data_IF_008197326738
#
_entry.id   IF_008197326738
#
_cell.length_a   1.000
_cell.length_b   1.000
_cell.length_c   1.000
_cell.angle_alpha   90.00
_cell.angle_beta   90.00
_cell.angle_gamma   90.00
#
_symmetry.space_group_name_H-M   'P 1'
#
loop_
_entity.id
_entity.type
_entity.pdbx_description
1 polymer ?
#
# COMPACT_ATOMS: atom_id res chain seq x y z
N UNK A 1 12.29 -8.19 -32.46
CA UNK A 1 12.44 -9.06 -31.45
C UNK A 1 11.00 -8.93 -30.86
N UNK A 2 10.27 -10.40 -30.90
CA UNK A 2 9.19 -9.81 -30.38
C UNK A 2 8.77 -9.39 -29.27
N UNK A 3 10.02 -9.10 -28.73
CA UNK A 3 10.03 -8.50 -26.76
C UNK A 3 9.80 -6.97 -26.94
N UNK A 4 9.96 -6.06 -28.09
CA UNK A 4 9.57 -5.04 -28.14
C UNK A 4 8.10 -4.78 -28.23
N UNK A 5 8.04 -5.64 -29.11
CA UNK A 5 6.02 -5.38 -29.69
C UNK A 5 5.23 -5.68 -28.29
N UNK A 6 5.98 -7.16 -27.55
CA UNK A 6 5.10 -7.19 -26.14
C UNK A 6 5.08 -6.34 -25.11
N UNK A 7 6.47 -5.25 -25.23
CA UNK A 7 6.97 -4.79 -24.14
C UNK A 7 6.20 -3.63 -24.03
N UNK A 8 5.82 -3.20 -26.15
CA UNK A 8 5.14 -1.79 -26.21
C UNK A 8 3.56 -1.81 -25.48
N UNK A 9 2.74 -3.14 -25.83
CA UNK A 9 1.89 -3.59 -25.18
C UNK A 9 1.14 -3.32 -23.89
N UNK A 10 2.46 -4.61 -23.69
CA UNK A 10 2.00 -4.88 -22.00
C UNK A 10 2.34 -4.55 -20.97
N UNK A 11 3.49 -3.50 -21.09
CA UNK A 11 4.01 -2.21 -20.26
C UNK A 11 2.20 -1.12 -19.90
N UNK A 12 2.13 -0.87 -20.55
CA UNK A 12 0.73 0.07 -20.73
C UNK A 12 -0.73 -0.37 -19.89
N UNK A 13 -0.74 -1.55 -20.83
CA UNK A 13 -2.07 -2.68 -20.28
C UNK A 13 -1.76 -2.71 -18.34
N UNK A 14 -0.62 -3.53 -18.50
CA UNK A 14 -0.43 -3.71 -17.01
C UNK A 14 -0.45 -2.80 -15.77
N UNK A 15 0.20 -1.90 -16.15
CA UNK A 15 0.28 -0.52 -15.46
C UNK A 15 -1.17 0.12 -15.19
N UNK A 16 -1.84 0.11 -16.28
CA UNK A 16 -3.60 0.90 -16.08
C UNK A 16 -4.25 -0.18 -15.50
N UNK A 17 -4.08 -1.30 -15.65
CA UNK A 17 -4.63 -2.00 -14.94
C UNK A 17 -4.67 -1.87 -12.98
N UNK A 18 -3.41 -2.19 -13.03
CA UNK A 18 -2.83 -2.15 -11.63
C UNK A 18 -3.27 -0.85 -11.03
N UNK A 19 -3.67 0.59 -11.69
CA UNK A 19 -3.90 1.68 -10.80
C UNK A 19 -5.51 1.74 -10.72
N UNK A 20 -5.92 0.83 -11.71
CA UNK A 20 -7.40 0.98 -11.69
C UNK A 20 -8.04 0.38 -10.76
N UNK A 21 -6.98 -0.82 -10.44
CA UNK A 21 -7.42 -1.43 -9.20
C UNK A 21 -7.11 -0.98 -7.89
N UNK A 22 -6.14 -0.69 -8.04
CA UNK A 22 -5.86 0.26 -6.47
C UNK A 22 -6.42 1.33 -6.17
N UNK A 23 -6.54 2.22 -7.08
CA UNK A 23 -7.49 3.48 -7.44
C UNK A 23 -9.02 3.01 -6.67
N UNK A 24 -9.63 1.58 -7.26
CA UNK A 24 -10.49 1.27 -6.27
C UNK A 24 -10.81 0.83 -4.85
N UNK A 25 -9.34 -0.07 -5.02
CA UNK A 25 -9.24 -0.74 -3.47
C UNK A 25 -9.20 1.09 -2.57
N UNK A 26 -8.49 1.59 -2.91
CA UNK A 26 -8.61 3.28 -2.18
C UNK A 26 -9.30 3.20 -2.02
N UNK A 27 -10.39 3.82 -2.68
CA UNK A 27 -11.58 4.77 -2.55
C UNK A 27 -12.54 4.07 -2.05
N UNK A 28 -12.66 2.43 -1.70
CA UNK A 28 -13.37 1.79 -0.68
C UNK A 28 -12.73 1.38 0.40
N UNK A 29 -11.82 1.74 0.94
CA UNK A 29 -10.78 2.36 2.08
C UNK A 29 -11.59 3.65 2.87
N UNK A 30 -10.89 3.04 4.45
CA UNK A 30 -11.66 4.59 4.92
C UNK A 30 -10.69 5.24 5.01
N UNK A 31 -11.26 6.43 4.32
CA UNK A 31 -10.36 7.64 3.56
C UNK A 31 -9.88 8.57 4.43
N UNK A 32 -8.54 8.14 5.09
CA UNK A 32 -6.98 9.22 5.65
C UNK A 32 -6.74 10.40 4.36
N UNK A 33 -6.38 11.66 5.14
CA UNK A 33 -5.67 12.50 3.87
C UNK A 33 -4.27 11.95 3.30
N UNK A 34 -3.51 10.88 3.40
CA UNK A 34 -2.56 10.38 2.84
C UNK A 34 -3.09 9.44 1.85
N UNK A 35 -4.56 8.63 1.81
CA UNK A 35 -5.12 8.09 0.69
C UNK A 35 -5.60 8.92 -0.36
N UNK A 36 -6.28 9.70 0.21
CA UNK A 36 -6.87 11.06 -0.60
C UNK A 36 -5.73 11.67 -1.77
N UNK A 37 -4.25 11.86 -0.77
CA UNK A 37 -3.70 12.50 -1.82
C UNK A 37 -3.03 11.80 -2.53
N UNK A 38 -3.00 10.42 -2.32
CA UNK A 38 -1.59 9.47 -3.40
C UNK A 38 -3.00 8.63 -4.48
N UNK A 39 -4.33 8.83 -4.08
CA UNK A 39 -5.19 8.69 -5.06
C UNK A 39 -5.73 10.04 -6.19
N UNK A 40 -5.10 10.96 -5.88
CA UNK A 40 -4.44 12.27 -6.60
C UNK A 40 -3.68 11.88 -7.85
N UNK A 41 -2.66 11.44 -7.45
CA UNK A 41 -1.27 10.58 -7.91
C UNK A 41 -1.39 9.58 -8.99
N UNK A 42 -2.32 8.56 -8.50
CA UNK A 42 -2.83 8.02 -9.45
C UNK A 42 -3.98 8.15 -10.43
N UNK A 43 -4.54 8.73 -10.30
CA UNK A 43 -5.34 9.96 -11.23
C UNK A 43 -4.72 10.02 -12.29
N UNK A 44 -3.77 10.95 -11.96
CA UNK A 44 -2.68 11.37 -13.34
C UNK A 44 -2.18 10.46 -13.38
N UNK A 45 -1.59 9.13 -12.86
CA UNK A 45 -0.90 8.29 -13.33
C UNK A 45 -2.07 6.97 -14.54
N UNK A 46 -3.31 7.05 -13.78
CA UNK A 46 -4.27 6.46 -14.86
C UNK A 46 -4.55 7.39 -15.73
N UNK A 47 -4.74 8.80 -16.16
CA UNK A 47 -4.55 9.50 -17.40
C UNK A 47 -3.54 9.19 -17.90
N UNK A 48 -2.28 9.60 -17.86
CA UNK A 48 -0.80 9.33 -18.17
C UNK A 48 -1.59 8.06 -19.06
N UNK A 49 -1.25 6.85 -18.08
CA UNK A 49 -1.03 5.37 -19.17
C UNK A 49 -2.17 5.22 -19.99
N UNK A 50 -3.64 5.72 -19.82
CA UNK A 50 -5.11 5.90 -20.40
C UNK A 50 -4.67 6.63 -21.74
N UNK A 51 -3.94 7.37 -21.68
CA UNK A 51 -3.58 8.50 -23.23
C UNK A 51 -2.85 7.51 -23.59
N UNK A 52 -1.48 7.20 -22.87
CA UNK A 52 -0.62 6.50 -24.10
C UNK A 52 -1.22 5.04 -24.73
N UNK A 53 -2.12 4.38 -24.11
CA UNK A 53 -2.78 3.39 -24.79
C UNK A 53 -4.20 3.71 -25.74
N UNK A 54 -4.42 5.03 -25.73
CA UNK A 54 -5.46 5.44 -26.35
C UNK A 54 -4.92 6.19 -27.47
N UNK A 55 -3.44 6.77 -27.80
CA UNK A 55 -2.42 6.71 -28.92
C UNK A 55 -2.44 5.43 -29.34
N UNK A 56 -1.48 4.46 -28.72
CA UNK A 56 -1.46 2.96 -29.44
C UNK A 56 -2.60 2.55 -30.40
N UNK A 57 -3.71 2.76 -29.71
CA UNK A 57 -4.60 2.08 -30.32
C UNK A 57 -5.58 3.21 -31.33
N UNK A 58 -4.85 4.50 -31.76
CA UNK A 58 -5.22 5.22 -32.62
C UNK A 58 -7.13 5.68 -32.35
N UNK A 59 -7.59 5.56 -31.54
CA UNK A 59 -8.67 5.97 -30.58
C UNK A 59 -9.20 7.26 -31.26
N UNK A 60 -10.36 7.38 -32.04
CA UNK A 60 -10.90 9.09 -31.76
C UNK A 60 -10.62 9.51 -30.64
N UNK A 61 -10.16 11.27 -30.43
CA UNK A 61 -10.54 11.81 -31.96
C UNK A 61 -9.36 12.07 -32.54
N UNK A 62 -7.98 11.32 -32.12
CA UNK A 62 -6.25 11.05 -32.83
C UNK A 62 -5.46 10.66 -32.05
N UNK A 63 -4.50 10.47 -32.46
CA UNK A 63 -2.98 10.11 -31.60
C UNK A 63 -2.92 11.46 -30.90
N UNK A 64 -2.67 12.65 -31.97
CA UNK A 64 -2.28 14.01 -31.03
C UNK A 64 -2.98 14.57 -29.79
N UNK A 65 -4.43 13.92 -30.34
CA UNK A 65 -5.13 14.73 -28.75
C UNK A 65 -5.10 14.15 -27.78
N UNK A 66 -4.47 12.31 -27.51
CA UNK A 66 -4.35 11.81 -26.85
C UNK A 66 -2.97 11.54 -25.74
N UNK A 67 -1.91 12.25 -27.30
CA UNK A 67 -0.55 13.00 -26.77
C UNK A 67 -0.62 14.09 -25.90
N UNK A 68 -1.51 14.86 -26.09
CA UNK A 68 -1.75 16.41 -25.45
C UNK A 68 -2.44 16.00 -23.60
N UNK A 69 -3.31 14.91 -24.08
CA UNK A 69 -3.97 14.88 -22.81
C UNK A 69 -2.75 13.70 -21.66
N UNK A 70 -2.14 12.74 -22.54
CA UNK A 70 -0.90 11.62 -21.94
C UNK A 70 0.38 12.65 -21.05
N UNK A 71 0.81 13.86 -21.47
CA UNK A 71 1.57 15.07 -21.41
C UNK A 71 0.72 15.97 -19.99
N UNK A 72 -0.69 16.21 -19.92
CA UNK A 72 -1.54 16.79 -18.79
C UNK A 72 -1.13 15.78 -17.92
N UNK A 73 -1.09 14.50 -18.06
CA UNK A 73 -1.19 13.23 -17.25
C UNK A 73 0.79 13.39 -16.20
N UNK A 74 1.03 13.20 -16.83
CA UNK A 74 3.11 13.47 -17.27
C UNK A 74 3.08 14.45 -16.13
N UNK A 75 2.36 15.92 -16.52
CA UNK A 75 3.13 16.51 -15.74
C UNK A 75 2.69 16.95 -14.29
N UNK A 76 1.35 16.51 -14.86
CA UNK A 76 0.64 16.57 -13.32
C UNK A 76 1.36 15.64 -12.11
N UNK A 77 1.81 14.27 -12.27
CA UNK A 77 2.54 13.83 -11.70
C UNK A 77 3.70 14.17 -10.46
N UNK A 78 4.66 14.76 -11.20
CA UNK A 78 5.69 15.46 -9.97
C UNK A 78 4.93 16.73 -8.96
N UNK A 79 4.26 17.23 -9.72
CA UNK A 79 3.48 18.48 -8.78
C UNK A 79 2.46 17.24 -7.52
N UNK A 80 1.97 16.49 -7.88
CA UNK A 80 1.35 15.73 -7.10
C UNK A 80 1.78 14.79 -6.11
N UNK A 81 3.06 14.36 -6.60
CA UNK A 81 4.27 13.92 -5.72
C UNK A 81 4.79 14.77 -4.97
N UNK A 82 5.05 16.07 -5.44
CA UNK A 82 5.87 17.04 -4.55
C UNK A 82 4.60 17.85 -3.04
N UNK A 83 3.80 17.74 -3.52
CA UNK A 83 2.85 17.93 -2.68
C UNK A 83 2.31 16.54 -1.70
N UNK A 84 2.69 15.69 -2.04
CA UNK A 84 1.88 14.25 -1.60
C UNK A 84 3.15 13.97 -0.56
N UNK A 85 4.38 14.22 -0.82
CA UNK A 85 5.44 14.43 0.11
C UNK A 85 5.43 15.66 1.13
N UNK A 86 5.10 16.78 0.42
CA UNK A 86 5.37 17.87 1.42
C UNK A 86 4.25 17.44 2.59
N UNK A 87 3.16 16.93 2.53
CA UNK A 87 1.84 16.72 3.89
C UNK A 87 3.16 15.22 4.45
N UNK A 88 3.22 14.07 3.82
CA UNK A 88 3.97 13.51 4.44
C UNK A 88 5.48 13.41 5.34
N UNK A 89 5.99 14.37 5.05
CA UNK A 89 6.91 14.53 5.62
C UNK A 89 6.83 16.18 6.69
N UNK A 90 5.51 16.29 6.88
CA UNK A 90 4.55 17.44 7.81
C UNK A 90 5.84 18.65 7.67
N UNK A 91 5.79 19.06 6.52
CA UNK A 91 7.06 20.46 5.96
C UNK A 91 6.12 21.20 4.95
N UNK A 92 4.54 20.78 4.45
CA UNK A 92 3.96 21.51 4.06
C UNK A 92 3.91 23.31 4.08
N UNK A 93 4.24 23.43 3.13
CA UNK A 93 4.31 25.45 2.90
C UNK A 93 2.76 25.70 1.96
N UNK A 94 2.18 26.40 1.85
CA UNK A 94 0.96 26.71 1.22
C UNK A 94 1.66 27.93 0.05
N UNK A 95 2.00 28.33 -0.07
CA UNK A 95 2.67 29.39 -1.05
C UNK A 95 4.17 28.54 -2.19
N UNK A 96 4.23 27.67 -1.67
CA UNK A 96 5.23 26.85 -2.15
C UNK A 96 4.32 25.34 -3.30
N UNK A 97 3.17 25.49 -2.45
CA UNK A 97 2.07 24.27 -3.05
C UNK A 97 1.28 25.20 -4.20
N UNK A 98 0.74 26.24 -3.81
CA UNK A 98 0.43 27.18 -4.98
C UNK A 98 1.23 27.63 -6.10
N UNK A 99 2.34 28.36 -5.76
CA UNK A 99 3.56 28.48 -6.94
C UNK A 99 4.01 27.03 -7.23
N UNK A 100 4.02 26.03 -7.30
CA UNK A 100 4.52 24.89 -7.99
C UNK A 100 3.14 24.22 -8.79
N UNK A 101 2.09 24.61 -8.32
CA UNK A 101 0.49 24.48 -9.25
C UNK A 101 0.37 25.26 -10.02
N UNK A 102 0.27 26.41 -9.74
CA UNK A 102 0.74 27.60 -10.77
C UNK A 102 1.14 27.39 -12.07
N UNK A 103 3.06 27.05 -11.58
CA UNK A 103 3.44 26.74 -13.30
C UNK A 103 3.29 25.07 -13.51
N UNK A 104 3.01 24.27 -12.71
CA UNK A 104 2.29 23.25 -13.43
C UNK A 104 1.09 23.38 -14.44
N UNK A 105 0.49 24.16 -13.68
CA UNK A 105 -1.37 24.53 -14.94
C UNK A 105 -0.48 25.94 -15.75
N UNK A 106 0.15 26.14 -15.93
CA UNK A 106 0.31 26.87 -16.78
C UNK A 106 1.09 26.40 -17.92
N UNK A 107 1.89 25.54 -17.65
CA UNK A 107 2.52 24.27 -18.50
C UNK A 107 1.53 23.18 -19.10
N UNK A 108 0.52 23.38 -18.79
CA UNK A 108 -0.26 22.29 -18.91
C UNK A 108 -1.12 23.11 -19.86
N UNK A 109 -1.38 24.49 -20.07
CA UNK A 109 -1.93 25.39 -20.77
C UNK A 109 -1.62 25.45 -22.31
N UNK A 110 -0.04 25.56 -21.88
CA UNK A 110 0.98 25.61 -23.13
C UNK A 110 0.99 24.33 -23.74
N UNK A 111 1.16 22.94 -22.85
CA UNK A 111 0.75 21.69 -23.70
C UNK A 111 -0.43 21.74 -24.68
N UNK A 112 -1.66 22.27 -24.10
CA UNK A 112 -2.85 21.92 -24.94
C UNK A 112 -2.71 23.10 -25.85
N UNK A 113 -1.85 24.10 -25.95
CA UNK A 113 -1.72 25.08 -27.32
C UNK A 113 -0.88 24.27 -28.17
N UNK A 114 -0.30 23.23 -27.70
CA UNK A 114 0.53 22.92 -29.11
C UNK A 114 1.71 23.43 -29.11
N UNK A 115 2.57 23.90 -27.98
CA UNK A 115 3.99 24.11 -28.42
C UNK A 115 4.82 23.08 -27.64
N UNK A 116 4.51 22.10 -27.21
CA UNK A 116 5.01 21.07 -26.21
C UNK A 116 5.47 19.55 -27.37
N UNK A 117 4.49 19.30 -27.86
CA UNK A 117 4.41 18.56 -29.16
C UNK A 117 3.42 18.78 -30.40
N UNK A 118 4.28 19.13 -31.12
CA UNK A 118 3.51 20.07 -32.40
C UNK A 118 2.55 19.03 -33.28
N UNK A 119 3.19 17.77 -33.53
CA UNK A 119 2.85 16.50 -34.36
C UNK A 119 3.31 15.20 -33.50
N UNK A 120 2.42 14.11 -33.31
CA UNK A 120 2.42 12.72 -32.74
C UNK A 120 1.79 11.52 -33.80
N UNK A 121 2.89 10.45 -34.14
CA UNK A 121 2.07 9.69 -34.92
C UNK A 121 2.38 8.24 -33.97
N UNK A 122 1.88 6.84 -34.28
CA UNK A 122 2.49 5.55 -34.09
C UNK A 122 2.92 4.79 -35.44
N UNK A 123 4.16 5.09 -35.29
CA UNK A 123 5.00 4.27 -36.57
C UNK A 123 5.27 2.59 -36.53
N UNK A 124 5.04 1.60 -37.50
CA UNK A 124 5.12 0.80 -37.57
C UNK A 124 6.55 0.53 -38.30
N UNK A 125 7.39 -0.30 -37.19
CA UNK A 125 9.00 -0.12 -37.73
C UNK A 125 8.95 -1.96 -38.09
N UNK A 126 9.39 -1.93 -39.29
CA UNK A 126 9.86 -3.43 -39.45
C UNK A 126 11.23 -3.45 -39.25
N UNK A 127 11.90 -4.98 -38.30
CA UNK A 127 13.19 -5.37 -38.51
C UNK A 127 13.11 -6.81 -38.52
N UNK A 128 14.18 -6.91 -39.67
CA UNK A 128 14.38 -8.40 -40.23
C UNK A 128 15.40 -8.93 -39.00
N UNK A 129 14.83 -10.10 -38.82
CA UNK A 129 15.78 -10.88 -38.13
C UNK A 129 15.64 -12.24 -38.03
N UNK A 130 17.10 -12.45 -38.25
CA UNK A 130 16.76 -14.07 -38.94
C UNK A 130 16.20 -14.54 -40.02
N UNK A 131 16.31 -13.64 -40.87
CA UNK A 131 14.90 -13.25 -42.27
C UNK A 131 13.89 -13.78 -41.69
N UNK A 132 13.11 -13.30 -40.82
CA UNK A 132 11.86 -13.34 -40.89
C UNK A 132 11.70 -11.78 -40.56
N UNK A 133 10.40 -11.29 -40.85
CA UNK A 133 10.19 -9.80 -41.01
C UNK A 133 9.45 -9.66 -39.32
N UNK A 134 9.66 -8.74 -38.51
CA UNK A 134 8.66 -8.76 -36.97
C UNK A 134 8.53 -6.84 -37.59
N UNK A 135 7.41 -6.58 -36.83
CA UNK A 135 6.79 -5.19 -37.10
C UNK A 135 6.62 -5.33 -35.80
N UNK A 136 7.11 -3.76 -34.56
CA UNK A 136 6.50 -2.71 -33.78
C UNK A 136 6.23 -2.06 -34.02
N UNK A 137 5.27 -1.68 -33.35
CA UNK A 137 4.58 -0.11 -32.89
C UNK A 137 5.51 0.49 -32.31
N UNK A 138 5.75 1.98 -32.82
CA UNK A 138 6.72 2.60 -32.00
C UNK A 138 6.00 4.06 -32.47
N UNK A 139 6.29 4.98 -31.12
CA UNK A 139 5.94 6.45 -30.55
C UNK A 139 6.96 7.09 -31.47
N UNK A 140 6.39 7.94 -32.59
CA UNK A 140 7.43 9.31 -32.85
C UNK A 140 6.40 10.61 -32.74
N UNK A 141 7.16 11.37 -32.44
CA UNK A 141 7.05 12.86 -31.75
C UNK A 141 7.87 13.59 -32.24
N UNK A 142 6.74 15.00 -32.79
CA UNK A 142 7.75 16.42 -33.51
C UNK A 142 7.61 17.43 -32.15
N UNK A 143 8.52 17.15 -31.62
CA UNK A 143 8.99 18.23 -30.25
C UNK A 143 8.82 19.63 -30.68
N UNK A 144 8.06 20.49 -30.12
CA UNK A 144 8.12 21.47 -29.99
C UNK A 144 9.00 22.50 -29.60
N UNK A 145 8.71 24.18 -29.43
CA UNK A 145 10.01 25.05 -28.56
C UNK A 145 9.55 25.00 -26.96
N UNK A 146 8.44 24.14 -26.69
CA UNK A 146 8.32 24.19 -25.29
C UNK A 146 8.47 22.74 -25.04
N UNK A 147 9.36 22.12 -25.55
CA UNK A 147 9.56 21.00 -25.03
C UNK A 147 10.86 20.31 -23.99
N UNK A 148 11.80 21.24 -24.45
CA UNK A 148 12.84 21.17 -23.77
C UNK A 148 12.37 21.91 -22.20
N UNK A 149 12.08 23.42 -22.43
CA UNK A 149 11.44 24.12 -21.38
C UNK A 149 10.92 23.21 -20.18
N UNK A 150 9.59 22.07 -20.33
CA UNK A 150 9.17 21.04 -20.12
C UNK A 150 9.84 20.00 -19.11
N UNK A 151 10.88 19.80 -19.67
CA UNK A 151 11.88 18.80 -19.17
C UNK A 151 12.55 19.23 -17.96
N UNK A 152 13.29 20.57 -18.24
CA UNK A 152 13.79 21.50 -17.18
C UNK A 152 12.74 21.96 -16.20
N UNK A 153 11.65 22.29 -16.59
CA UNK A 153 10.58 22.38 -15.00
C UNK A 153 10.48 20.92 -14.28
N UNK A 154 10.47 19.79 -15.15
CA UNK A 154 9.96 18.48 -14.52
C UNK A 154 11.26 18.32 -13.62
N UNK A 155 12.70 18.06 -14.41
CA UNK A 155 13.64 17.93 -13.23
C UNK A 155 14.01 19.17 -12.11
N UNK A 156 13.30 20.42 -12.63
CA UNK A 156 13.64 21.10 -10.93
C UNK A 156 12.71 20.80 -10.24
N UNK A 157 11.11 20.45 -10.50
CA UNK A 157 10.44 19.91 -9.45
C UNK A 157 10.78 18.47 -8.33
N UNK A 158 11.83 17.88 -9.34
CA UNK A 158 11.72 16.44 -8.82
C UNK A 158 13.16 17.25 -8.06
N UNK A 159 14.01 17.71 -7.98
CA UNK A 159 15.27 18.01 -7.72
C UNK A 159 14.88 18.96 -6.30
N UNK A 160 14.14 19.71 -6.58
CA UNK A 160 13.00 20.50 -5.24
C UNK A 160 12.92 19.02 -4.56
N UNK A 161 12.05 18.19 -5.03
CA UNK A 161 11.51 17.17 -3.64
C UNK A 161 12.41 16.66 -3.25
N UNK A 162 13.60 16.04 -4.17
CA UNK A 162 14.43 15.55 -3.82
C UNK A 162 15.32 16.36 -2.40
N UNK A 163 15.72 17.73 -2.49
CA UNK A 163 16.77 18.27 -1.62
C UNK A 163 15.36 18.51 -0.47
N UNK A 164 14.25 18.50 -0.72
CA UNK A 164 13.05 18.25 0.30
C UNK A 164 13.24 17.13 1.69
N UNK A 165 13.40 16.50 0.75
CA UNK A 165 12.91 15.14 1.37
C UNK A 165 14.64 15.39 2.17
N UNK A 166 15.42 15.54 1.62
CA UNK A 166 17.33 15.43 2.24
C UNK A 166 17.36 16.10 3.75
N UNK A 167 16.50 17.43 3.02
CA UNK A 167 16.69 18.52 4.43
C UNK A 167 15.86 18.53 5.40
N UNK A 168 14.32 17.53 5.23
CA UNK A 168 14.08 16.88 6.40
C UNK A 168 14.04 15.99 7.00
N UNK A 169 14.95 15.13 6.44
CA UNK A 169 16.03 13.97 7.18
C UNK A 169 16.98 14.68 8.03
N UNK A 170 17.52 15.31 7.66
CA UNK A 170 18.45 15.92 7.96
C UNK A 170 18.26 16.85 9.78
N UNK A 171 17.08 17.45 9.30
CA UNK A 171 16.10 17.93 10.51
C UNK A 171 16.06 17.35 11.52
N UNK A 172 15.30 15.76 11.14
CA UNK A 172 15.08 15.27 12.08
C UNK A 172 13.81 15.05 12.20
N UNK A 173 13.09 15.45 11.29
CA UNK A 173 11.55 15.63 10.78
C UNK A 173 11.16 14.11 10.38
N UNK A 174 11.57 13.84 9.69
CA UNK A 174 11.79 11.93 9.14
C UNK A 174 12.91 11.64 9.41
N UNK A 175 12.67 9.92 9.10
CA UNK A 175 13.66 9.16 8.54
C UNK A 175 14.00 8.72 7.63
N UNK A 176 15.02 8.04 7.24
CA UNK A 176 15.62 7.54 5.82
C UNK A 176 14.87 6.28 5.43
N UNK A 177 14.59 5.56 6.70
CA UNK A 177 13.74 4.33 6.09
C UNK A 177 12.30 4.19 5.88
N UNK A 178 11.87 5.78 6.47
CA UNK A 178 10.08 5.95 6.06
C UNK A 178 10.32 6.48 4.94
N UNK A 179 11.09 7.40 4.45
CA UNK A 179 11.02 8.10 2.93
C UNK A 179 12.01 7.61 1.60
N UNK A 180 12.75 6.89 2.29
CA UNK A 180 14.18 5.89 1.14
C UNK A 180 13.14 5.59 0.27
N UNK A 181 12.33 4.59 0.40
CA UNK A 181 11.46 3.87 -1.35
C UNK A 181 10.79 4.99 -1.51
N UNK A 182 10.63 5.96 -0.90
CA UNK A 182 9.39 7.18 -1.92
C UNK A 182 10.30 7.82 -2.78
N UNK A 183 11.93 8.17 -2.38
CA UNK A 183 12.84 8.95 -3.34
C UNK A 183 13.18 7.79 -3.81
N UNK A 184 13.64 6.92 -3.68
CA UNK A 184 14.18 5.86 -4.84
C UNK A 184 13.42 5.61 -6.26
N UNK A 185 11.87 5.68 -5.39
CA UNK A 185 10.63 5.36 -6.50
C UNK A 185 10.89 7.24 -7.25
N UNK A 186 11.11 7.85 -6.81
CA UNK A 186 10.91 9.58 -7.40
C UNK A 186 12.23 9.60 -8.64
N UNK A 187 13.70 8.67 -8.05
CA UNK A 187 14.68 8.74 -8.73
C UNK A 187 14.50 8.13 -10.02
N UNK A 188 13.65 6.72 -10.28
CA UNK A 188 13.45 5.83 -10.93
C UNK A 188 12.43 6.54 -12.17
N UNK A 189 11.46 7.06 -11.83
CA UNK A 189 10.24 7.97 -12.15
C UNK A 189 11.32 9.30 -12.95
N UNK A 190 11.82 10.09 -12.70
CA UNK A 190 13.11 11.03 -12.77
C UNK A 190 13.58 10.24 -14.40
N UNK A 191 14.38 9.13 -13.96
CA UNK A 191 15.71 8.43 -15.05
C UNK A 191 14.28 7.55 -16.06
N UNK A 192 13.44 7.01 -15.69
CA UNK A 192 12.30 6.92 -17.26
C UNK A 192 11.60 8.05 -17.49
N UNK A 193 11.38 9.00 -17.16
CA UNK A 193 10.96 10.28 -18.00
C UNK A 193 11.91 10.82 -19.24
N UNK A 194 13.41 10.66 -18.28
CA UNK A 194 14.45 11.50 -19.20
C UNK A 194 14.96 10.36 -20.30
N UNK A 195 14.75 9.23 -20.29
CA UNK A 195 14.77 8.25 -21.47
C UNK A 195 14.07 8.62 -22.43
N UNK A 196 13.19 9.53 -22.44
CA UNK A 196 12.00 9.81 -23.32
C UNK A 196 13.26 10.84 -24.16
N UNK A 197 13.96 11.32 -23.71
CA UNK A 197 14.65 12.30 -25.11
C UNK A 197 15.75 11.53 -25.51
N UNK A 198 16.18 10.37 -25.27
CA UNK A 198 17.17 10.03 -26.46
C UNK A 198 16.00 8.68 -27.18
N UNK A 199 16.10 9.15 -28.52
CA UNK A 199 15.44 8.69 -29.55
C UNK A 199 15.15 7.38 -29.25
N UNK A 200 16.18 6.43 -28.84
CA UNK A 200 16.12 4.73 -28.97
C UNK A 200 15.64 4.38 -28.52
N UNK A 201 15.14 5.02 -27.15
CA UNK A 201 14.49 4.49 -25.67
C UNK A 201 13.51 5.19 -25.77
N UNK A 202 12.92 6.44 -25.91
CA UNK A 202 11.64 7.16 -26.29
C UNK A 202 10.15 6.59 -27.23
N UNK A 203 10.81 5.92 -28.09
CA UNK A 203 10.01 5.26 -28.95
C UNK A 203 9.23 4.41 -28.13
N UNK A 204 9.43 3.72 -27.06
CA UNK A 204 9.05 2.87 -26.42
C UNK A 204 8.15 2.85 -25.05
N UNK A 205 7.08 2.83 -24.33
CA UNK A 205 6.47 3.32 -23.45
C UNK A 205 7.76 2.60 -22.09
N UNK A 206 8.89 3.22 -21.91
CA UNK A 206 9.75 3.08 -20.14
C UNK A 206 9.67 3.82 -19.31
N UNK A 207 9.36 5.09 -19.63
CA UNK A 207 8.85 6.13 -18.53
C UNK A 207 7.37 5.58 -17.77
N UNK A 208 6.46 4.54 -18.31
CA UNK A 208 5.13 3.94 -17.90
C UNK A 208 5.54 3.16 -16.61
N UNK A 209 6.37 2.63 -17.20
CA UNK A 209 7.35 1.30 -16.46
C UNK A 209 7.87 1.43 -15.38
N UNK A 210 8.77 3.07 -15.05
CA UNK A 210 9.31 3.50 -14.34
C UNK A 210 8.48 4.35 -13.08
N UNK A 211 6.80 4.76 -13.59
CA UNK A 211 5.41 5.33 -12.83
C UNK A 211 5.39 4.32 -12.24
N UNK A 212 5.53 2.84 -12.81
CA UNK A 212 4.62 1.88 -11.99
C UNK A 212 5.25 1.32 -10.89
N UNK A 213 6.72 1.60 -11.37
CA UNK A 213 7.52 0.86 -10.17
C UNK A 213 7.88 2.21 -8.96
N UNK A 214 7.83 3.11 -9.33
CA UNK A 214 7.73 4.48 -8.23
C UNK A 214 6.16 3.82 -7.06
N UNK A 215 4.79 4.04 -7.74
CA UNK A 215 3.24 3.84 -7.20
C UNK A 215 3.65 2.64 -6.43
N UNK A 216 4.10 1.60 -6.96
CA UNK A 216 4.57 0.14 -6.29
C UNK A 216 5.17 0.63 -4.77
N UNK A 217 6.62 1.31 -4.98
CA UNK A 217 7.40 1.80 -3.86
C UNK A 217 6.78 3.14 -2.73
N UNK A 218 5.93 3.65 -3.68
CA UNK A 218 4.99 4.54 -2.25
C UNK A 218 4.10 3.63 -1.88
N UNK A 219 3.58 3.19 -2.92
CA UNK A 219 2.44 2.04 -2.25
C UNK A 219 2.65 1.11 -0.91
N UNK A 220 3.82 0.54 -0.92
CA UNK A 220 4.67 -0.03 0.25
C UNK A 220 5.35 0.91 1.15
N UNK A 221 5.41 2.25 0.83
CA UNK A 221 5.78 3.11 2.04
C UNK A 221 4.68 3.65 2.65
N UNK A 222 3.45 3.54 2.41
CA UNK A 222 2.81 3.96 3.17
C UNK A 222 2.33 2.50 3.86
N UNK A 223 1.70 1.77 3.21
CA UNK A 223 1.57 0.11 4.23
C UNK A 223 2.76 0.54 5.17
N UNK A 224 3.83 0.43 4.92
CA UNK A 224 5.34 -0.26 6.51
C UNK A 224 4.95 0.80 7.27
N UNK A 225 5.19 1.85 6.74
CA UNK A 225 5.31 3.23 7.82
C UNK A 225 3.71 3.97 8.37
N UNK A 226 2.66 3.47 8.05
CA UNK A 226 1.80 4.20 9.23
C UNK A 226 1.00 2.85 9.20
N UNK A 227 0.79 2.33 10.62
CA UNK A 227 -0.31 1.43 10.88
C UNK A 227 -1.70 1.90 9.84
N UNK A 228 -1.85 1.49 8.94
CA UNK A 228 -2.87 1.36 7.57
C UNK A 228 -3.22 0.08 8.56
N UNK A 229 -4.13 0.60 9.47
CA UNK A 229 -5.68 -0.32 9.94
C UNK A 229 -6.11 -0.13 8.41
N UNK A 230 -5.84 -0.57 7.46
CA UNK A 230 -6.05 -0.98 6.05
C UNK A 230 -7.16 -2.45 6.93
N UNK A 231 -8.67 -1.72 7.71
CA UNK A 231 -9.51 -2.76 7.76
C UNK A 231 -9.93 -3.07 5.84
N UNK A 232 -9.24 -3.77 5.27
CA UNK A 232 -9.22 -3.69 3.78
C UNK A 232 -10.83 -5.38 4.04
N UNK A 233 -11.56 -4.71 4.32
CA UNK A 233 -12.62 -5.21 3.79
C UNK A 233 -12.88 -5.10 1.82
N UNK A 234 -11.40 -6.13 1.70
CA UNK A 234 -11.33 -6.67 0.27
C UNK A 234 -12.21 -8.00 0.54
N UNK A 235 -13.42 -7.64 0.14
CA UNK A 235 -14.73 -8.85 -0.68
C UNK A 235 -13.72 -9.70 -1.68
N UNK A 236 -13.15 -10.73 -1.48
CA UNK A 236 -12.51 -11.35 -2.50
C UNK A 236 -13.49 -11.09 -3.71
N UNK A 237 -14.60 -11.10 -3.83
CA UNK A 237 -14.97 -10.39 -5.21
C UNK A 237 -14.45 -9.04 -5.93
N UNK A 238 -13.90 -8.39 -5.18
CA UNK A 238 -13.56 -7.05 -5.86
C UNK A 238 -12.30 -7.71 -6.45
N UNK A 239 -11.18 -8.49 -5.92
CA UNK A 239 -9.96 -8.72 -6.92
C UNK A 239 -10.82 -9.86 -7.64
N UNK A 240 -11.37 -10.75 -7.80
CA UNK A 240 -11.84 -11.48 -8.71
C UNK A 240 -12.65 -10.48 -10.00
N UNK A 241 -13.66 -9.30 -9.77
CA UNK A 241 -14.28 -8.35 -10.61
C UNK A 241 -12.90 -8.45 -11.38
N UNK A 242 -11.95 -7.57 -10.97
CA UNK A 242 -11.09 -6.92 -11.74
C UNK A 242 -10.10 -8.10 -12.64
N UNK A 243 -9.42 -8.99 -12.25
CA UNK A 243 -9.07 -10.29 -12.99
C UNK A 243 -9.82 -10.39 -13.84
N UNK A 244 -11.26 -10.66 -13.98
CA UNK A 244 -12.75 -11.09 -14.86
C UNK A 244 -12.16 -9.94 -15.46
N UNK A 245 -12.20 -8.87 -15.40
CA UNK A 245 -12.27 -7.53 -16.69
C UNK A 245 -10.59 -7.57 -17.19
N UNK A 246 -9.82 -7.51 -16.33
CA UNK A 246 -8.59 -7.90 -17.27
C UNK A 246 -8.30 -9.07 -18.16
N UNK A 247 -8.73 -9.95 -17.88
CA UNK A 247 -8.31 -11.62 -18.79
C UNK A 247 -9.79 -11.50 -19.82
N UNK A 248 -10.55 -11.00 -19.25
CA UNK A 248 -11.96 -10.31 -20.41
C UNK A 248 -11.13 -9.74 -21.57
N UNK A 249 -10.37 -8.30 -21.18
CA UNK A 249 -9.36 -7.70 -22.06
C UNK A 249 -8.38 -8.31 -22.80
N UNK A 250 -7.70 -8.91 -22.55
CA UNK A 250 -6.58 -9.89 -22.94
C UNK A 250 -7.39 -10.60 -23.87
N UNK A 251 -8.42 -11.24 -23.52
CA UNK A 251 -9.19 -12.17 -24.49
C UNK A 251 -9.55 -11.82 -25.68
N UNK A 252 -10.17 -10.37 -25.59
CA UNK A 252 -10.70 -9.37 -26.05
C UNK A 252 -9.65 -9.08 -27.19
N UNK A 253 -8.38 -8.71 -26.74
CA UNK A 253 -7.48 -8.48 -27.38
C UNK A 253 -6.57 -9.56 -28.65
N UNK A 254 -6.63 -10.76 -28.25
CA UNK A 254 -5.95 -12.22 -28.82
C UNK A 254 -7.10 -11.97 -29.43
N UNK A 255 -8.16 -12.20 -29.55
CA UNK A 255 -9.49 -12.67 -30.73
C UNK A 255 -9.38 -11.41 -31.99
N UNK A 256 -9.50 -10.45 -31.36
CA UNK A 256 -9.04 -8.81 -32.13
C UNK A 256 -7.82 -8.94 -33.28
N UNK A 257 -6.76 -9.48 -32.64
CA UNK A 257 -5.55 -9.77 -33.14
C UNK A 257 -5.62 -11.03 -34.21
N UNK A 258 -6.05 -11.97 -33.70
CA UNK A 258 -6.08 -13.09 -34.80
C UNK A 258 -6.84 -13.02 -35.87
N UNK A 259 -8.27 -12.24 -35.31
CA UNK A 259 -9.23 -12.01 -36.84
C UNK A 259 -8.57 -11.15 -37.56
N UNK A 260 -7.78 -9.76 -37.55
CA UNK A 260 -6.92 -8.99 -38.00
C UNK A 260 -6.07 -9.47 -38.60
N UNK A 261 -5.09 -10.40 -38.25
CA UNK A 261 -4.11 -10.81 -38.72
C UNK A 261 -3.94 -12.30 -40.27
N UNK A 262 -5.19 -13.12 -39.16
CA UNK A 262 -5.42 -13.88 -40.54
C UNK A 262 -6.66 -14.22 -41.28
N UNK A 263 -7.53 -13.03 -41.11
CA UNK A 263 -8.80 -13.23 -41.69
C UNK A 263 -8.76 -12.63 -43.54
N UNK A 264 -7.56 -12.26 -43.64
CA UNK A 264 -7.30 -11.86 -45.44
C UNK A 264 -6.72 -12.78 -45.97
N UNK A 265 -5.86 -13.33 -45.28
CA UNK A 265 -5.22 -14.68 -45.99
C UNK A 265 -5.75 -16.27 -46.16
N UNK A 266 -6.77 -16.94 -45.02
CA UNK A 266 -7.47 -18.02 -44.74
C UNK A 266 -8.86 -17.72 -43.99
N UNK A 267 -9.97 -16.99 -44.93
CA UNK A 267 -11.22 -17.41 -43.93
C UNK A 267 -11.45 -18.73 -43.69
N UNK A 268 -10.79 -19.45 -44.16
CA UNK A 268 -11.61 -21.17 -43.52
C UNK A 268 -11.43 -21.61 -42.77
N UNK A 269 -9.95 -20.79 -41.97
CA UNK A 269 -9.13 -21.50 -40.61
C UNK A 269 -9.06 -20.25 -40.25
N UNK A 270 -9.47 -19.22 -40.10
CA UNK A 270 -9.95 -18.51 -38.23
C UNK A 270 -10.92 -18.61 -37.83
N UNK A 271 -11.92 -19.50 -37.87
CA UNK A 271 -12.47 -20.56 -36.89
C UNK A 271 -11.85 -20.47 -36.20
N UNK A 272 -11.04 -21.70 -36.17
CA UNK A 272 -10.47 -22.45 -36.06
C UNK A 272 -9.33 -22.15 -34.72
N UNK A 273 -8.73 -21.13 -35.33
CA UNK A 273 -7.59 -20.19 -34.39
C UNK A 273 -7.94 -19.41 -33.35
N UNK A 274 -9.51 -18.83 -33.53
CA UNK A 274 -10.32 -18.01 -32.84
C UNK A 274 -10.57 -19.19 -31.25
N UNK A 275 -11.25 -20.39 -32.15
CA UNK A 275 -11.16 -21.69 -31.11
C UNK A 275 -10.00 -21.99 -30.45
N UNK A 276 -9.08 -21.98 -30.62
CA UNK A 276 -7.64 -22.76 -30.33
C UNK A 276 -6.93 -21.33 -29.07
N UNK A 277 -7.04 -20.12 -29.45
CA UNK A 277 -7.05 -18.96 -28.81
C UNK A 277 -7.74 -19.00 -27.53
N UNK A 278 -9.07 -19.03 -28.03
CA UNK A 278 -10.10 -19.07 -26.54
C UNK A 278 -10.18 -20.15 -25.66
N UNK A 279 -9.09 -21.37 -26.30
CA UNK A 279 -8.61 -22.55 -25.48
C UNK A 279 -7.78 -22.19 -24.66
N UNK A 280 -6.64 -21.47 -25.79
CA UNK A 280 -5.27 -21.33 -24.75
C UNK A 280 -5.82 -20.53 -23.88
N UNK A 281 -6.55 -19.26 -23.85
CA UNK A 281 -6.86 -18.43 -22.78
C UNK A 281 -7.70 -19.08 -21.45
N UNK A 282 -8.31 -19.95 -21.62
CA UNK A 282 -8.89 -20.50 -20.98
C UNK A 282 -8.24 -21.27 -20.09
N UNK A 283 -7.00 -22.23 -20.57
CA UNK A 283 -6.16 -23.03 -19.66
C UNK A 283 -5.21 -22.05 -19.03
N UNK A 284 -4.54 -20.86 -19.25
CA UNK A 284 -3.89 -20.15 -18.58
C UNK A 284 -4.25 -19.46 -17.85
N UNK A 285 -6.20 -19.45 -17.90
CA UNK A 285 -6.82 -18.48 -16.96
C UNK A 285 -6.81 -19.01 -15.52
N UNK A 286 -6.92 -20.41 -15.57
CA UNK A 286 -6.96 -21.49 -14.34
C UNK A 286 -6.09 -21.18 -13.18
N UNK A 287 -4.35 -21.35 -13.90
CA UNK A 287 -2.95 -20.98 -12.79
C UNK A 287 -3.24 -20.09 -12.14
N UNK A 288 -3.43 -18.95 -13.37
CA UNK A 288 -3.35 -17.39 -12.85
C UNK A 288 -4.68 -16.99 -12.38
N UNK A 289 -5.81 -17.92 -12.11
CA UNK A 289 -6.71 -17.37 -11.20
C UNK A 289 -6.18 -18.14 -9.75
N UNK A 290 -5.90 -19.18 -9.25
CA UNK A 290 -5.60 -20.08 -8.54
C UNK A 290 -4.71 -19.13 -7.90
N UNK A 291 -3.54 -18.65 -8.72
CA UNK A 291 -2.28 -18.10 -7.91
C UNK A 291 -2.80 -16.62 -7.14
N UNK A 292 -3.75 -15.91 -7.74
CA UNK A 292 -4.36 -14.87 -7.35
C UNK A 292 -4.81 -15.27 -5.97
N UNK A 293 -5.47 -15.96 -5.77
CA UNK A 293 -6.30 -16.82 -4.82
C UNK A 293 -5.93 -16.85 -3.80
N UNK A 294 -4.52 -17.93 -3.99
CA UNK A 294 -3.97 -17.82 -2.73
C UNK A 294 -2.72 -16.35 -2.04
N UNK A 295 -2.51 -15.37 -3.07
CA UNK A 295 -2.26 -14.14 -2.64
C UNK A 295 -2.51 -13.35 -2.16
N UNK A 296 -3.92 -13.24 -2.60
CA UNK A 296 -5.35 -12.53 -2.02
C UNK A 296 -5.56 -13.21 -0.31
N UNK A 297 -5.32 -14.56 -0.14
CA UNK A 297 -5.46 -15.75 1.08
C UNK A 297 -4.38 -14.83 2.18
N UNK A 298 -3.02 -15.22 1.32
CA UNK A 298 -1.82 -15.38 2.28
C UNK A 298 -1.85 -13.46 2.48
N UNK A 299 -2.54 -12.29 1.71
CA UNK A 299 -2.02 -11.11 2.11
C UNK A 299 -3.36 -10.50 2.86
N UNK A 300 -4.35 -11.20 3.06
CA UNK A 300 -5.59 -10.67 3.78
C UNK A 300 -6.05 -11.82 4.99
N UNK A 301 -6.08 -12.98 4.71
CA UNK A 301 -6.50 -13.56 5.64
C UNK A 301 -5.93 -13.90 6.92
N UNK A 302 -4.74 -13.33 7.33
CA UNK A 302 -3.81 -13.86 8.28
C UNK A 302 -4.18 -13.09 9.57
N UNK A 303 -4.33 -11.59 9.75
CA UNK A 303 -4.52 -10.91 10.71
C UNK A 303 -6.02 -10.84 11.85
N UNK A 304 -6.57 -10.40 10.97
CA UNK A 304 -8.34 -10.03 11.18
C UNK A 304 -9.02 -10.82 11.63
N UNK A 305 -8.83 -12.02 11.10
CA UNK A 305 -9.98 -13.36 10.73
C UNK A 305 -9.72 -14.13 12.42
N UNK A 306 -8.16 -14.37 11.98
CA UNK A 306 -7.41 -15.37 13.84
C UNK A 306 -7.55 -14.31 15.04
N UNK A 307 -8.21 -13.11 14.98
CA UNK A 307 -8.04 -12.53 15.92
C UNK A 307 -9.69 -12.36 16.84
N UNK A 308 -10.63 -12.87 15.60
CA UNK A 308 -11.81 -13.12 16.12
C UNK A 308 -12.06 -14.26 16.84
N UNK A 309 -11.63 -15.47 15.37
CA UNK A 309 -12.15 -16.64 15.76
C UNK A 309 -11.21 -17.08 17.32
N UNK A 310 -10.16 -16.51 17.84
CA UNK A 310 -9.34 -16.99 19.02
C UNK A 310 -10.22 -16.67 19.91
N UNK A 311 -10.43 -15.36 19.72
CA UNK A 311 -11.56 -14.70 21.18
C UNK A 311 -13.22 -15.25 21.04
N UNK A 312 -13.64 -15.82 19.92
CA UNK A 312 -14.90 -16.64 19.84
C UNK A 312 -14.83 -17.84 20.23
N UNK A 313 -13.69 -18.67 20.24
CA UNK A 313 -13.56 -20.06 20.61
C UNK A 313 -12.39 -20.11 22.08
N UNK A 314 -12.25 -18.71 22.27
CA UNK A 314 -12.36 -18.81 23.84
C UNK A 314 -13.68 -18.62 24.95
N UNK A 315 -14.75 -18.12 24.03
CA UNK A 315 -15.66 -17.57 24.65
C UNK A 315 -16.32 -18.52 24.66
N UNK A 316 -16.28 -19.70 23.85
CA UNK A 316 -16.83 -20.52 23.54
C UNK A 316 -16.41 -21.68 24.27
N UNK A 317 -15.25 -21.98 24.38
CA UNK A 317 -14.11 -23.02 25.18
C UNK A 317 -14.45 -23.09 27.09
N UNK A 318 -14.87 -21.35 27.38
CA UNK A 318 -15.43 -20.99 28.70
C UNK A 318 -16.48 -21.18 29.59
N UNK A 319 -17.37 -21.53 28.80
CA UNK A 319 -18.61 -22.22 29.24
C UNK A 319 -18.61 -23.64 29.40
N UNK A 320 -17.61 -24.22 29.53
CA UNK A 320 -17.59 -26.03 29.25
C UNK A 320 -16.28 -26.57 30.18
N UNK A 321 -15.60 -25.45 31.14
CA UNK A 321 -14.60 -25.98 31.99
C UNK A 321 -14.60 -25.71 32.99
N UNK A 322 -14.78 -26.23 34.03
CA UNK A 322 -14.74 -26.30 35.52
C UNK A 322 -13.38 -26.20 36.36
N UNK A 323 -12.18 -26.23 35.47
CA UNK A 323 -10.48 -26.07 36.00
C UNK A 323 -9.76 -24.52 35.46
N UNK A 324 -9.73 -23.40 36.30
CA UNK A 324 -9.58 -22.20 36.47
C UNK A 324 -7.79 -22.31 35.89
N UNK A 325 -7.43 -23.66 35.82
CA UNK A 325 -5.87 -23.12 35.74
C UNK A 325 -6.13 -23.54 34.13
N UNK A 326 -6.95 -24.52 33.76
CA UNK A 326 -7.06 -24.81 32.48
C UNK A 326 -7.50 -23.38 31.46
N UNK A 327 -9.05 -22.56 32.10
CA UNK A 327 -9.59 -21.51 31.61
C UNK A 327 -8.19 -20.55 31.69
N UNK A 328 -7.50 -20.27 32.88
CA UNK A 328 -6.42 -19.21 32.53
C UNK A 328 -5.21 -19.33 31.49
N UNK A 329 -4.57 -20.77 31.82
CA UNK A 329 -3.72 -21.03 30.43
C UNK A 329 -4.40 -20.85 29.02
N UNK A 330 -5.83 -21.40 28.58
CA UNK A 330 -6.28 -20.63 27.12
C UNK A 330 -6.72 -19.04 27.36
N UNK A 331 -6.75 -18.42 28.11
CA UNK A 331 -6.64 -17.43 28.70
C UNK A 331 -5.68 -15.98 27.74
N UNK A 332 -4.66 -17.02 28.56
CA UNK A 332 -2.98 -16.40 28.12
C UNK A 332 -2.75 -16.86 27.15
N UNK A 333 -2.95 -17.77 26.58
CA UNK A 333 -2.51 -18.18 24.76
C UNK A 333 -3.27 -17.35 23.86
N UNK A 334 -4.90 -17.12 24.21
CA UNK A 334 -5.71 -16.49 23.15
C UNK A 334 -5.27 -14.74 22.77
N UNK A 335 -5.03 -14.51 23.92
CA UNK A 335 -4.18 -13.36 24.20
C UNK A 335 -2.79 -12.84 24.05
N UNK A 336 -1.69 -13.87 24.07
CA UNK A 336 -0.74 -13.96 23.85
C UNK A 336 -0.69 -13.96 21.78
N UNK A 337 -1.30 -14.81 21.21
CA UNK A 337 -1.91 -14.66 19.99
C UNK A 337 -2.23 -13.59 19.22
N UNK A 338 -3.43 -12.78 19.87
CA UNK A 338 -4.05 -11.52 19.58
C UNK A 338 -2.62 -10.19 19.80
N UNK A 339 -2.22 -10.16 20.85
CA UNK A 339 -1.40 -8.70 20.92
C UNK A 339 0.23 -9.33 20.74
N UNK A 340 0.44 -10.45 21.02
CA UNK A 340 2.05 -10.62 20.93
C UNK A 340 3.16 -9.78 21.69
N UNK A 341 2.33 -9.78 23.03
CA UNK A 341 3.27 -9.23 24.26
C UNK A 341 4.28 -10.19 23.98
N UNK A 342 5.25 -10.06 24.79
CA UNK A 342 6.45 -10.82 25.05
C UNK A 342 6.22 -11.80 25.97
N UNK A 343 5.94 -11.37 27.58
CA UNK A 343 5.48 -11.91 28.39
C UNK A 343 3.97 -11.78 29.22
N UNK A 344 2.96 -12.27 28.88
CA UNK A 344 1.78 -12.36 29.82
C UNK A 344 1.41 -12.45 31.39
N UNK A 345 1.14 -11.82 32.51
CA UNK A 345 0.56 -12.24 33.70
C UNK A 345 -0.51 -12.13 34.16
N UNK A 346 -1.20 -13.26 34.54
CA UNK A 346 -2.43 -13.28 35.22
C UNK A 346 -2.52 -12.95 36.42
N UNK A 347 -2.58 -12.47 37.12
CA UNK A 347 -3.01 -12.01 38.71
C UNK A 347 -4.39 -12.13 39.23
N UNK A 348 -4.90 -12.94 40.06
CA UNK A 348 -5.82 -13.68 40.99
C UNK A 348 -6.21 -12.92 42.12
N UNK A 349 -7.08 -12.52 42.62
CA UNK A 349 -7.57 -12.28 44.21
C UNK A 349 -7.66 -13.03 44.78
N UNK A 350 -6.83 -12.81 46.14
CA UNK A 350 -7.04 -13.89 46.74
C UNK A 350 -7.60 -12.93 48.30
N UNK A 351 -8.15 -13.57 48.54
CA UNK A 351 -9.39 -13.05 49.45
C UNK A 351 -8.88 -13.02 51.18
N UNK A 352 -8.64 -14.11 51.57
CA UNK A 352 -7.91 -14.31 53.02
C UNK A 352 -6.74 -13.32 53.20
N UNK A 353 -5.83 -13.21 51.93
CA UNK A 353 -4.50 -12.37 52.47
C UNK A 353 -4.62 -11.45 51.85
N UNK A 354 -5.64 -10.44 51.35
CA UNK A 354 -6.09 -8.54 50.48
C UNK A 354 -4.73 -8.50 49.80
N UNK A 355 -4.55 -9.68 48.96
CA UNK A 355 -3.59 -9.33 47.42
C UNK A 355 -4.26 -9.81 46.58
N UNK A 356 -3.52 -9.30 45.18
CA UNK A 356 -3.51 -9.91 44.13
C UNK A 356 -1.94 -10.72 43.66
N UNK A 357 -1.76 -11.81 43.39
CA UNK A 357 -1.01 -12.69 43.11
C UNK A 357 -0.85 -13.27 42.27
N UNK A 358 0.33 -13.68 41.28
CA UNK A 358 0.76 -14.43 39.59
C UNK A 358 0.25 -15.66 39.92
N UNK A 359 -0.93 -15.74 39.63
CA UNK A 359 -1.70 -17.35 38.64
C UNK A 359 -1.19 -17.86 37.51
N UNK A 360 -0.90 -17.06 36.89
CA UNK A 360 -0.41 -17.66 35.61
C UNK A 360 0.50 -16.69 34.51
N UNK A 361 1.16 -17.81 34.00
CA UNK A 361 2.38 -16.78 33.03
C UNK A 361 1.92 -17.48 31.93
N UNK A 362 2.61 -16.70 30.96
CA UNK A 362 2.80 -17.49 29.25
C UNK A 362 3.99 -17.98 29.27
N UNK A 363 5.41 -17.79 30.35
CA UNK A 363 6.29 -18.38 29.84
C UNK A 363 6.83 -19.01 31.47
N UNK A 364 7.44 -20.77 30.53
CA UNK A 364 7.57 -21.74 32.02
C UNK A 364 8.70 -20.98 32.85
N UNK A 365 9.54 -19.99 31.85
CA UNK A 365 10.78 -19.42 33.29
C UNK A 365 11.11 -18.24 33.64
N UNK A 366 9.62 -17.14 33.00
CA UNK A 366 9.66 -16.27 33.78
C UNK A 366 8.50 -15.94 34.37
N UNK A 367 8.75 -16.08 35.83
CA UNK A 367 7.22 -16.01 37.06
C UNK A 367 8.02 -15.25 37.89
N UNK A 368 7.69 -13.92 38.05
CA UNK A 368 7.75 -12.82 38.80
C UNK A 368 7.02 -13.30 39.95
N UNK A 369 7.74 -13.44 41.22
CA UNK A 369 6.77 -13.15 42.36
C UNK A 369 6.11 -11.71 42.68
N UNK A 370 5.57 -11.02 42.11
CA UNK A 370 4.59 -9.77 42.34
C UNK A 370 3.51 -10.42 43.10
N UNK A 371 3.40 -9.43 44.04
CA UNK A 371 2.04 -9.06 44.98
C UNK A 371 1.69 -7.98 44.77
N UNK A 372 0.47 -6.95 44.78
CA UNK A 372 -0.11 -6.51 44.31
C UNK A 372 -1.05 -6.21 45.84
N UNK A 373 -1.43 -5.36 46.73
CA UNK A 373 -2.12 -5.30 47.79
C UNK A 373 -3.37 -4.51 47.35
N UNK A 374 -4.59 -4.95 47.80
CA UNK A 374 -5.92 -4.57 48.22
C UNK A 374 -6.16 -2.86 48.15
N UNK A 375 -4.86 -2.11 48.93
CA UNK A 375 -4.85 -0.65 49.37
C UNK A 375 -4.21 -0.22 48.22
N UNK A 376 -3.54 -0.74 47.28
CA UNK A 376 -2.85 -0.48 46.01
C UNK A 376 -3.77 0.75 45.10
N UNK A 377 -2.86 2.05 44.38
CA UNK A 377 -3.42 2.78 43.90
C UNK A 377 -4.17 2.39 42.59
N UNK A 378 -3.54 1.09 42.25
CA UNK A 378 -4.07 0.60 40.63
C UNK A 378 -4.95 -0.16 40.94
N UNK A 379 -5.60 -0.50 42.56
CA UNK A 379 -6.56 -1.39 42.45
C UNK A 379 -7.72 -0.22 42.24
N UNK A 380 -7.50 0.23 43.41
CA UNK A 380 -8.68 1.74 43.78
C UNK A 380 -9.21 2.19 42.08
N UNK A 381 -7.73 2.64 41.26
CA UNK A 381 -8.42 3.24 40.48
C UNK A 381 -9.16 2.32 39.40
N UNK A 382 -8.65 0.77 39.33
CA UNK A 382 -9.46 0.02 38.41
C UNK A 382 -11.16 -0.26 39.23
N UNK A 383 -11.37 -0.42 40.43
CA UNK A 383 -12.15 -0.27 41.35
C UNK A 383 -13.33 0.68 40.48
N UNK A 384 -12.81 1.95 40.20
CA UNK A 384 -13.45 3.48 40.18
C UNK A 384 -13.54 3.45 38.52
N UNK A 385 -12.88 2.31 37.72
CA UNK A 385 -12.72 2.78 36.86
C UNK A 385 -12.54 1.83 35.76
N UNK A 386 -13.27 1.45 34.27
CA UNK A 386 -13.60 -0.04 33.73
C UNK A 386 -12.51 0.22 32.61
N UNK A 387 -11.76 1.10 32.68
CA UNK A 387 -10.24 1.40 31.61
C UNK A 387 -8.80 0.70 31.86
N UNK A 388 -8.18 0.17 30.84
CA UNK A 388 -6.92 -0.17 31.11
C UNK A 388 -5.56 0.48 31.11
N UNK A 389 -4.78 0.67 32.03
CA UNK A 389 -3.66 1.32 32.17
C UNK A 389 -2.43 1.09 31.41
N UNK A 390 -2.20 2.00 30.72
CA UNK A 390 -0.80 2.09 29.75
C UNK A 390 0.44 2.52 30.90
N UNK A 391 1.84 2.16 30.51
CA UNK A 391 2.54 2.60 30.88
C UNK A 391 2.79 4.08 31.01
N UNK A 392 2.84 5.24 30.32
CA UNK A 392 2.48 6.45 30.41
C UNK A 392 1.66 6.98 31.31
N UNK A 393 -0.18 6.13 31.09
CA UNK A 393 -1.10 7.38 31.82
C UNK A 393 -0.58 6.43 33.43
N UNK A 394 0.35 5.17 33.81
CA UNK A 394 0.88 5.25 35.31
C UNK A 394 1.86 6.52 35.73
N UNK A 395 2.80 6.84 34.46
CA UNK A 395 3.39 7.93 35.11
C UNK A 395 3.00 9.16 35.24
N UNK A 396 1.45 9.80 34.43
CA UNK A 396 1.09 10.85 34.23
C UNK A 396 -0.17 11.19 34.83
N UNK A 397 -0.61 10.45 35.30
CA UNK A 397 -2.52 10.36 36.63
C UNK A 397 -1.89 10.95 37.84
N UNK A 398 -2.77 11.83 38.45
CA UNK A 398 -2.32 12.43 40.07
C UNK A 398 -3.43 11.09 40.60
N UNK A 399 -3.88 10.72 40.30
CA UNK A 399 -4.40 9.56 41.29
C UNK A 399 -3.55 8.24 41.69
N UNK A 400 -2.97 7.90 40.60
CA UNK A 400 -1.83 7.26 40.67
C UNK A 400 -0.58 7.48 41.77
N UNK A 401 0.35 9.04 41.44
CA UNK A 401 0.96 9.63 42.10
C UNK A 401 1.51 8.65 43.60
N UNK A 402 0.53 8.60 43.97
CA UNK A 402 0.76 8.14 45.35
C UNK A 402 1.06 6.50 45.69
N UNK A 403 1.56 5.67 44.59
CA UNK A 403 1.91 4.42 44.44
C UNK A 403 3.56 4.76 45.34
N UNK A 404 3.82 3.95 45.71
CA UNK A 404 5.12 3.60 46.34
C UNK A 404 6.00 3.65 44.96
N UNK A 405 7.26 4.05 45.34
CA UNK A 405 8.12 3.86 44.24
C UNK A 405 9.10 2.81 44.03
N UNK A 406 8.64 1.86 45.19
CA UNK A 406 9.23 0.31 44.95
C UNK A 406 8.27 -0.44 44.23
N UNK A 407 6.99 -0.05 44.16
CA UNK A 407 6.13 -0.81 43.58
C UNK A 407 6.32 -0.47 41.67
N UNK A 408 6.46 0.82 41.61
CA UNK A 408 6.61 1.61 40.30
C UNK A 408 7.87 0.94 39.51
N UNK A 409 8.72 0.75 40.34
CA UNK A 409 10.34 0.48 39.99
C UNK A 409 10.00 -0.85 39.86
N UNK A 410 9.51 -1.76 40.61
CA UNK A 410 9.53 -3.63 39.78
C UNK A 410 8.14 -3.26 38.74
N UNK A 411 6.97 -2.83 38.47
CA UNK A 411 6.52 -2.73 37.15
C UNK A 411 7.46 -2.37 36.05
N UNK A 412 7.72 -1.13 36.30
CA UNK A 412 9.10 -1.23 35.37
C UNK A 412 10.19 -2.01 34.49
N UNK A 413 10.46 -2.58 35.59
CA UNK A 413 12.20 -3.59 35.57
C UNK A 413 10.96 -4.63 34.66
N UNK A 414 10.27 -5.36 34.96
CA UNK A 414 9.73 -5.98 34.28
C UNK A 414 8.91 -5.72 33.46
N UNK A 415 9.56 -4.73 32.60
CA UNK A 415 8.73 -3.74 31.22
C UNK A 415 7.40 -4.34 30.89
N UNK A 416 6.80 -4.34 31.69
CA UNK A 416 4.75 -4.24 31.74
C UNK A 416 4.57 -2.92 31.16
N UNK A 417 4.30 -2.92 29.48
CA UNK A 417 3.47 -1.81 29.13
C UNK A 417 1.98 -1.51 29.00
N UNK A 418 1.67 -2.54 29.87
CA UNK A 418 -0.40 -2.49 29.79
C UNK A 418 -0.66 -3.47 30.95
N UNK A 419 -1.66 -2.80 31.68
CA UNK A 419 -2.44 -3.61 32.68
C UNK A 419 -4.14 -3.29 32.51
N UNK A 420 -4.72 -4.33 32.65
CA UNK A 420 -6.09 -4.49 32.39
C UNK A 420 -6.91 -5.21 33.29
N UNK A 421 -7.61 -4.41 33.76
CA UNK A 421 -8.67 -5.19 34.89
C UNK A 421 -9.78 -6.23 34.35
N UNK A 422 -9.96 -7.12 34.92
CA UNK A 422 -10.62 -8.28 35.33
C UNK A 422 -11.56 -8.17 36.16
N UNK A 423 -13.01 -7.68 36.03
CA UNK A 423 -14.13 -8.23 36.79
C UNK A 423 -14.98 -8.71 36.69
N UNK A 424 -15.63 -8.83 37.64
CA UNK A 424 -17.05 -9.94 37.90
C UNK A 424 -18.11 -8.93 38.02
N UNK A 425 -19.10 -8.22 37.56
CA UNK A 425 -19.83 -7.18 38.04
C UNK A 425 -18.99 -5.55 38.53
N UNK A 426 -19.12 -5.47 39.82
CA UNK A 426 -18.05 -4.17 40.25
C UNK A 426 -16.94 -4.56 40.83
N UNK A 427 -16.91 -6.09 41.29
CA UNK A 427 -15.58 -6.90 41.82
C UNK A 427 -14.62 -6.72 40.99
N UNK A 428 -13.65 -6.48 41.42
CA UNK A 428 -11.73 -6.74 40.71
C UNK A 428 -11.51 -8.35 41.63
N UNK A 429 -11.51 -9.06 39.93
CA UNK A 429 -11.21 -10.21 40.50
C UNK A 429 -10.12 -10.98 40.08
N UNK A 430 -9.01 -9.42 39.22
CA UNK A 430 -8.26 -10.35 38.35
C UNK A 430 -8.08 -9.23 37.87
N UNK A 431 -6.26 -9.17 37.50
CA UNK A 431 -5.45 -7.84 36.73
C UNK A 431 -4.55 -8.98 35.91
N UNK A 432 -4.64 -8.35 34.42
CA UNK A 432 -3.81 -8.93 33.76
C UNK A 432 -2.58 -7.83 33.06
N UNK A 433 -1.46 -8.63 33.24
CA UNK A 433 -0.23 -7.46 32.75
C UNK A 433 0.68 -7.84 31.66
N UNK A 434 0.44 -6.89 30.55
CA UNK A 434 1.09 -7.43 29.67
C UNK A 434 2.76 -6.60 29.25
N UNK A 435 3.51 -7.21 28.56
CA UNK A 435 5.08 -6.84 28.89
C UNK A 435 5.24 -5.90 27.46
N UNK A 436 6.32 -5.14 27.27
CA UNK A 436 6.61 -4.90 25.26
C UNK A 436 6.33 -6.01 24.31
N UNK A 437 6.24 -5.64 23.35
CA UNK A 437 5.63 -6.31 22.36
C UNK A 437 6.90 -7.21 21.58
N UNK A 438 6.70 -8.16 21.07
CA UNK A 438 8.22 -9.34 21.04
C UNK A 438 9.10 -8.71 19.74
N UNK A 439 8.52 -7.71 18.85
CA UNK A 439 8.98 -7.31 17.89
C UNK A 439 9.56 -5.92 17.71
N UNK A 440 9.46 -5.38 19.05
CA UNK A 440 10.23 -3.70 19.60
C UNK A 440 11.53 -3.75 20.01
N UNK A 441 12.37 -4.56 18.61
CA UNK A 441 13.72 -4.10 18.86
C UNK A 441 13.87 -2.88 18.17
N UNK A 442 14.87 -2.16 19.32
CA UNK A 442 14.99 -0.67 18.75
C UNK A 442 15.66 -0.05 16.90
#
# INVERSE_FOLDING_TARGET
MPFAEIFFWAVPIISLTSYCILMLFLSLSKKDRFIRLFMLVLAALIIWTASSLFMALQLYPGVLFWDRVMVMGMTAVPFLLFYFISVFTNSLRPLEIIFWGALTAAAMIDNLLGHVVVDASVVTATMVYYGKMYTSPEYYYVLGKAAIPMYIFTAIIIFSMIIKVRNNVRAGKTTYGRVGPIVVGISILFVGVFLNLFPALGRYPVDILACFINAVLIMYAIYKHRMLELRLMVTKGIVYSVFAVLLTGVYIYTVFSVERGISSAYQNITPYFITLSALLVAIVFQPLYRFTTKLVDKMFYKAEYSKRQALKNFSASISNKLDLHDMAAELIEAVQLAICAKEILLLLKHEEKEHYYVFATSSKIFRPNIVIKFDNPIVRWFISNNISLTREELHYHTSLKSMWDKERRVIADLGIEVITPIKSGDDLIGILMLTRKKNSTA
#
